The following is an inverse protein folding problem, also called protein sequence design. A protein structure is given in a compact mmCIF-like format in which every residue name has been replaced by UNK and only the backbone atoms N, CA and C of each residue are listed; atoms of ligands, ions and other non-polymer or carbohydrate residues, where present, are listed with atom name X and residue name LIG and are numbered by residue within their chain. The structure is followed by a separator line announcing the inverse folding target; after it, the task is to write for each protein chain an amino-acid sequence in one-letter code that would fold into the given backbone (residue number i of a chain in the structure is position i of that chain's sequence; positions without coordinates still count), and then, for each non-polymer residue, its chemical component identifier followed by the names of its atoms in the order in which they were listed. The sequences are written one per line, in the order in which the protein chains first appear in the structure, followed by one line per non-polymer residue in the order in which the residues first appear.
data_IF_118861416465
#
_entry.id   IF_118861416465
#
_cell.length_a   1.000
_cell.length_b   1.000
_cell.length_c   1.000
_cell.angle_alpha   90.00
_cell.angle_beta   90.00
_cell.angle_gamma   90.00
#
_symmetry.space_group_name_H-M   'P 1'
#
loop_
_entity.id
_entity.type
_entity.pdbx_description
1 polymer ?
#
# COMPACT_ATOMS: atom_id res chain seq x y z
N UNK A 1 -13.48 -52.15 30.03
CA UNK A 1 -14.31 -51.56 28.86
C UNK A 1 -15.19 -50.65 29.16
N UNK A 2 -15.32 -49.05 29.03
CA UNK A 2 -16.02 -48.09 29.13
C UNK A 2 -14.96 -46.86 29.21
N UNK A 3 -15.03 -46.46 27.38
CA UNK A 3 -14.69 -44.65 27.40
C UNK A 3 -15.40 -44.69 25.51
N UNK A 4 -16.69 -44.37 25.74
CA UNK A 4 -16.77 -43.67 24.36
C UNK A 4 -16.86 -42.07 24.58
N UNK A 5 -16.52 -41.67 23.77
CA UNK A 5 -16.75 -40.22 23.53
C UNK A 5 -15.50 -39.20 23.29
N UNK A 6 -14.87 -39.08 21.44
CA UNK A 6 -15.06 -37.87 20.99
C UNK A 6 -13.85 -38.20 19.92
N UNK A 7 -15.08 -37.71 18.86
CA UNK A 7 -13.99 -37.89 17.59
C UNK A 7 -14.96 -37.54 16.27
N UNK A 8 -15.73 -36.41 16.48
CA UNK A 8 -16.34 -35.56 15.42
C UNK A 8 -17.00 -34.19 16.00
N UNK A 9 -16.04 -33.08 15.75
CA UNK A 9 -16.42 -32.31 14.99
C UNK A 9 -14.96 -30.99 14.91
N UNK A 10 -14.84 -30.43 14.25
CA UNK A 10 -13.97 -29.26 13.84
C UNK A 10 -13.27 -29.90 12.72
N UNK A 11 -14.21 -30.45 11.40
CA UNK A 11 -13.26 -29.99 9.63
C UNK A 11 -13.97 -28.56 9.47
N UNK A 12 -12.59 -27.70 9.77
CA UNK A 12 -13.25 -26.01 9.59
C UNK A 12 -13.10 -26.18 7.76
N UNK A 13 -13.93 -25.72 7.47
CA UNK A 13 -14.95 -25.44 6.57
C UNK A 13 -13.90 -24.58 5.41
N UNK A 14 -13.89 -24.42 4.24
CA UNK A 14 -13.18 -23.61 3.25
C UNK A 14 -12.25 -22.93 3.44
N UNK A 15 -10.78 -23.55 3.62
CA UNK A 15 -9.91 -22.86 2.58
C UNK A 15 -10.49 -22.68 1.11
N UNK A 16 -10.56 -21.72 0.84
CA UNK A 16 -11.29 -20.99 -0.55
C UNK A 16 -9.50 -21.11 -0.99
N UNK A 17 -9.39 -21.52 -2.52
CA UNK A 17 -8.17 -21.58 -2.95
C UNK A 17 -7.87 -19.67 -3.55
N UNK A 18 -8.30 -19.07 -2.79
CA UNK A 18 -8.65 -17.74 -3.17
C UNK A 18 -6.92 -17.34 -3.99
N UNK A 19 -7.06 -17.37 -5.56
CA UNK A 19 -6.44 -17.32 -6.81
C UNK A 19 -6.00 -15.71 -6.27
N UNK A 20 -4.85 -15.06 -6.30
CA UNK A 20 -4.38 -13.81 -6.36
C UNK A 20 -5.41 -12.78 -6.07
N UNK A 21 -5.43 -11.89 -4.72
CA UNK A 21 -6.32 -11.00 -4.67
C UNK A 21 -6.54 -9.70 -5.52
N UNK A 22 -5.20 -9.72 -6.24
CA UNK A 22 -5.56 -8.56 -7.90
C UNK A 22 -5.91 -9.46 -8.49
N UNK A 23 -5.72 -10.93 -9.13
CA UNK A 23 -6.62 -11.48 -9.74
C UNK A 23 -8.11 -11.66 -9.77
N UNK A 24 -8.60 -11.74 -7.90
CA UNK A 24 -9.57 -11.57 -7.66
C UNK A 24 -10.36 -10.76 -7.89
N UNK A 25 -9.96 -9.37 -7.82
CA UNK A 25 -10.37 -8.13 -7.85
C UNK A 25 -10.87 -8.31 -9.18
N UNK A 26 -9.82 -8.25 -9.99
CA UNK A 26 -10.18 -8.44 -11.42
C UNK A 26 -10.97 -9.29 -11.86
N UNK A 27 -11.04 -10.30 -11.16
CA UNK A 27 -12.03 -11.33 -11.68
C UNK A 27 -13.41 -11.11 -11.21
N UNK A 28 -13.29 -10.64 -9.84
CA UNK A 28 -14.98 -10.31 -9.22
C UNK A 28 -15.36 -9.14 -10.14
N UNK A 29 -14.36 -7.88 -11.01
CA UNK A 29 -14.52 -6.93 -11.68
C UNK A 29 -15.48 -7.48 -13.57
N UNK A 30 -14.07 -8.42 -13.66
CA UNK A 30 -14.84 -9.57 -14.84
C UNK A 30 -16.27 -10.17 -14.93
N UNK A 31 -16.27 -11.00 -13.39
CA UNK A 31 -17.63 -11.86 -13.59
C UNK A 31 -18.96 -10.28 -13.34
N UNK A 32 -18.66 -9.20 -12.89
CA UNK A 32 -19.47 -8.33 -13.27
C UNK A 32 -20.14 -7.78 -13.78
N UNK A 33 -18.98 -7.54 -14.30
CA UNK A 33 -19.08 -6.92 -16.40
C UNK A 33 -20.19 -7.92 -16.98
N UNK A 34 -19.79 -9.16 -16.76
CA UNK A 34 -20.41 -10.96 -17.85
C UNK A 34 -21.78 -11.04 -16.75
N UNK A 35 -21.31 -10.62 -15.71
CA UNK A 35 -23.36 -11.06 -15.14
C UNK A 35 -24.42 -9.34 -15.64
N UNK A 36 -23.78 -8.87 -16.16
CA UNK A 36 -24.76 -7.54 -16.80
C UNK A 36 -25.41 -8.24 -18.21
N UNK A 37 -24.30 -8.94 -18.76
CA UNK A 37 -24.99 -9.58 -20.33
C UNK A 37 -26.43 -10.27 -19.78
N UNK A 38 -27.29 -10.05 -19.07
CA UNK A 38 -28.25 -10.56 -19.53
C UNK A 38 -29.57 -9.81 -18.93
N UNK A 39 -29.18 -8.67 -19.21
CA UNK A 39 -30.57 -7.22 -19.15
C UNK A 39 -29.46 -6.50 -20.34
N UNK A 40 -30.38 -6.41 -21.48
CA UNK A 40 -30.25 -5.14 -21.98
C UNK A 40 -31.04 -4.19 -22.00
N UNK A 41 -29.75 -3.22 -21.04
CA UNK A 41 -29.92 -1.90 -20.83
C UNK A 41 -28.78 -0.99 -22.05
N UNK A 42 -29.18 -0.53 -22.96
CA UNK A 42 -28.94 0.29 -23.29
C UNK A 42 -27.87 1.46 -22.78
N UNK A 43 -26.67 0.69 -22.21
CA UNK A 43 -25.84 2.00 -21.84
C UNK A 43 -25.23 2.61 -23.18
N UNK A 44 -25.88 4.25 -23.04
CA UNK A 44 -25.97 5.34 -23.89
C UNK A 44 -24.04 5.41 -23.78
N UNK A 45 -23.58 4.98 -24.94
CA UNK A 45 -21.64 5.60 -24.26
C UNK A 45 -22.26 6.99 -24.56
N UNK A 46 -21.70 7.42 -23.11
CA UNK A 46 -21.22 8.62 -23.19
C UNK A 46 -19.94 9.05 -22.06
N UNK A 47 -18.81 8.46 -22.35
CA UNK A 47 -17.76 9.00 -22.27
C UNK A 47 -16.66 8.26 -23.09
N UNK A 48 -16.23 8.31 -23.55
CA UNK A 48 -15.17 7.39 -24.46
C UNK A 48 -13.92 7.52 -23.14
N UNK A 49 -13.74 7.35 -22.14
CA UNK A 49 -12.62 7.23 -21.08
C UNK A 49 -12.45 5.96 -21.52
N UNK A 50 -10.60 5.66 -21.90
CA UNK A 50 -10.19 4.51 -21.76
C UNK A 50 -9.77 4.26 -20.29
N UNK A 51 -10.35 3.40 -19.97
CA UNK A 51 -9.95 2.59 -18.61
C UNK A 51 -8.30 2.21 -18.74
N UNK A 52 -7.24 3.04 -18.34
CA UNK A 52 -5.72 3.30 -17.97
C UNK A 52 -5.83 1.79 -17.99
N UNK A 53 -5.03 0.78 -19.16
CA UNK A 53 -4.43 -0.55 -18.69
C UNK A 53 -4.67 -0.96 -17.42
N UNK A 54 -5.59 -1.54 -17.12
CA UNK A 54 -5.69 -2.44 -15.91
C UNK A 54 -4.67 -3.97 -15.73
N UNK A 55 -3.18 -3.75 -15.69
CA UNK A 55 -2.60 -5.01 -15.90
C UNK A 55 -2.62 -5.60 -14.45
N UNK A 56 -3.28 -5.56 -13.64
CA UNK A 56 -2.99 -6.19 -12.31
C UNK A 56 -1.78 -6.12 -11.94
N UNK A 57 -1.40 -7.02 -11.24
CA UNK A 57 0.12 -7.34 -10.93
C UNK A 57 1.32 -7.78 -10.81
N UNK A 58 2.54 -6.79 -11.55
CA UNK A 58 3.59 -7.58 -12.46
C UNK A 58 4.46 -7.49 -11.29
N UNK A 59 4.28 -8.98 -10.59
CA UNK A 59 4.97 -9.54 -9.77
C UNK A 59 7.23 -9.51 -10.19
N UNK A 60 7.17 -9.60 -11.24
CA UNK A 60 8.76 -10.26 -11.50
C UNK A 60 9.07 -8.24 -11.61
N UNK A 61 8.23 -7.46 -11.58
CA UNK A 61 8.76 -5.92 -11.88
C UNK A 61 8.91 -5.75 -10.34
N UNK A 62 8.24 -5.90 -9.29
CA UNK A 62 8.05 -5.71 -7.71
C UNK A 62 9.03 -6.79 -7.08
N UNK A 63 9.37 -7.83 -7.45
CA UNK A 63 10.73 -8.57 -6.70
C UNK A 63 12.24 -7.86 -7.60
N UNK A 64 11.90 -6.99 -8.05
CA UNK A 64 13.11 -6.68 -8.85
C UNK A 64 13.73 -5.13 -8.00
N UNK A 65 12.74 -5.00 -7.54
CA UNK A 65 12.84 -3.32 -6.21
C UNK A 65 13.67 -2.32 -7.28
N UNK A 66 12.95 -0.89 -6.66
CA UNK A 66 13.79 -0.06 -7.34
C UNK A 66 14.78 0.02 -7.52
N UNK A 67 15.35 0.44 -8.55
CA UNK A 67 17.11 1.15 -8.45
C UNK A 67 17.27 2.35 -7.24
N UNK A 68 18.62 1.82 -6.75
CA UNK A 68 19.28 2.25 -5.46
C UNK A 68 20.45 3.10 -5.91
N UNK A 69 20.41 3.74 -7.34
CA UNK A 69 21.10 4.83 -7.67
C UNK A 69 20.76 5.77 -7.24
N UNK A 70 20.37 6.28 -6.47
CA UNK A 70 19.88 7.52 -6.21
C UNK A 70 21.10 8.69 -5.32
N UNK A 71 21.20 9.84 -5.67
CA UNK A 71 22.34 10.41 -4.89
C UNK A 71 21.97 10.94 -3.41
N UNK A 72 22.70 11.01 -2.48
CA UNK A 72 22.86 10.70 -0.76
C UNK A 72 21.87 12.26 -0.79
N UNK A 73 21.86 13.12 -1.36
CA UNK A 73 20.96 14.65 -1.32
C UNK A 73 19.53 14.18 -1.07
N UNK A 74 18.87 12.76 -2.10
CA UNK A 74 17.46 12.73 -2.21
C UNK A 74 17.31 11.83 -1.25
N UNK A 75 15.92 12.12 -0.68
CA UNK A 75 15.43 11.70 0.49
C UNK A 75 14.73 10.83 -0.11
N UNK A 76 14.14 10.67 -0.99
CA UNK A 76 13.38 9.13 -1.52
C UNK A 76 13.82 9.25 -3.33
N UNK A 77 13.43 7.60 -3.92
CA UNK A 77 13.93 7.22 -4.81
C UNK A 77 12.56 7.77 -5.88
N UNK A 78 12.56 7.58 -7.31
CA UNK A 78 11.29 7.81 -8.23
C UNK A 78 10.41 6.54 -7.96
N UNK A 79 9.05 6.76 -7.89
CA UNK A 79 8.48 5.24 -7.81
C UNK A 79 8.18 4.61 -8.82
N UNK A 80 8.33 3.35 -8.73
CA UNK A 80 8.38 2.52 -10.13
C UNK A 80 6.61 1.79 -9.87
N UNK A 81 5.77 1.84 -10.96
CA UNK A 81 4.69 1.26 -10.16
C UNK A 81 4.81 -0.05 -11.50
N UNK A 82 4.33 -1.30 -9.84
CA UNK A 82 4.81 -2.62 -9.83
C UNK A 82 2.81 -3.07 -9.95
N UNK A 83 2.10 -2.52 -9.91
CA UNK A 83 0.49 -3.36 -10.05
C UNK A 83 -0.33 -2.25 -10.44
N UNK A 84 -1.54 -2.33 -11.26
CA UNK A 84 -2.65 -1.29 -11.42
C UNK A 84 -3.69 -2.20 -11.47
N UNK A 85 -5.00 -1.85 -11.29
CA UNK A 85 -6.56 -2.50 -10.89
C UNK A 85 -7.21 -1.20 -11.15
N UNK A 86 -8.44 -1.26 -11.38
CA UNK A 86 -9.13 -0.78 -11.35
C UNK A 86 -10.63 -1.17 -9.89
N UNK A 87 -11.36 -0.23 -8.95
CA UNK A 87 -11.75 -0.29 -7.78
C UNK A 87 -13.34 -0.06 -7.76
N UNK A 88 -14.16 -0.71 -7.99
CA UNK A 88 -15.27 -0.30 -8.12
C UNK A 88 -16.28 0.28 -6.80
N UNK A 89 -17.30 1.72 -7.36
CA UNK A 89 -17.55 2.43 -6.31
C UNK A 89 -17.64 1.93 -5.13
N UNK A 90 -18.85 0.51 -5.20
CA UNK A 90 -19.14 0.12 -3.82
C UNK A 90 -18.18 0.02 -2.23
N UNK A 91 -17.04 -0.27 -3.36
CA UNK A 91 -16.21 -1.02 -2.30
C UNK A 91 -15.06 0.27 -1.93
N UNK A 92 -15.69 2.00 -2.17
CA UNK A 92 -14.93 2.97 -1.89
C UNK A 92 -16.15 3.92 -1.26
N UNK A 93 -15.80 4.51 -0.07
CA UNK A 93 -16.84 5.19 0.63
C UNK A 93 -16.25 6.63 0.50
N UNK A 94 -16.65 7.95 -0.67
CA UNK A 94 -16.52 8.93 -0.73
C UNK A 94 -17.30 10.55 -0.89
N UNK A 95 -17.51 10.52 0.11
CA UNK A 95 -18.75 11.77 0.31
C UNK A 95 -20.35 10.99 0.38
N UNK A 96 -21.11 11.43 -0.64
CA UNK A 96 -22.53 11.20 -0.47
C UNK A 96 -22.53 9.94 -1.92
N UNK A 97 -23.45 8.56 -1.27
CA UNK A 97 -23.53 8.18 -2.62
C UNK A 97 -23.82 8.52 -4.10
N UNK A 98 -25.00 9.52 -4.16
CA UNK A 98 -25.04 9.81 -4.76
C UNK A 98 -24.41 10.92 -5.92
N UNK A 99 -23.38 11.56 -5.54
CA UNK A 99 -22.01 12.63 -6.16
C UNK A 99 -20.86 11.67 -5.99
N UNK A 100 -20.82 10.80 -5.29
CA UNK A 100 -19.82 9.74 -5.86
C UNK A 100 -19.95 8.76 -7.09
N UNK A 101 -21.69 8.36 -7.48
CA UNK A 101 -21.87 8.23 -8.39
C UNK A 101 -21.63 8.49 -9.70
N UNK A 102 -22.07 10.22 -9.70
CA UNK A 102 -21.76 10.84 -10.81
C UNK A 102 -20.41 11.42 -11.26
N UNK A 103 -19.67 11.25 -10.14
CA UNK A 103 -18.03 11.40 -10.40
C UNK A 103 -17.17 10.71 -10.80
N UNK A 104 -17.31 9.28 -10.43
CA UNK A 104 -16.65 7.93 -10.23
C UNK A 104 -17.12 6.99 -9.87
N UNK A 105 -17.69 6.20 -10.56
CA UNK A 105 -18.26 4.30 -10.62
C UNK A 105 -16.88 3.54 -10.60
N UNK A 106 -15.36 4.05 -10.93
CA UNK A 106 -14.36 3.43 -10.56
C UNK A 106 -13.74 4.45 -10.29
N UNK A 107 -12.41 3.79 -9.69
CA UNK A 107 -11.19 4.24 -9.39
C UNK A 107 -10.34 3.55 -9.50
N UNK A 108 -9.01 4.24 -10.22
CA UNK A 108 -7.53 3.86 -10.43
C UNK A 108 -7.15 3.45 -8.71
N UNK A 109 -6.66 2.13 -9.23
CA UNK A 109 -5.19 1.58 -8.19
C UNK A 109 -4.30 1.12 -8.81
N UNK A 110 -3.06 1.71 -8.07
CA UNK A 110 -1.78 1.54 -7.97
C UNK A 110 -1.04 1.26 -7.27
N UNK A 111 0.06 0.24 -7.35
CA UNK A 111 0.70 0.08 -6.08
C UNK A 111 2.16 0.20 -6.67
N UNK A 112 2.98 0.84 -5.61
CA UNK A 112 4.18 1.95 -6.11
C UNK A 112 5.34 1.57 -5.30
N UNK A 113 6.29 1.41 -5.40
CA UNK A 113 7.38 0.87 -4.99
C UNK A 113 9.15 2.21 -5.20
N UNK A 114 9.29 2.08 -4.02
CA UNK A 114 10.21 3.38 -3.89
C UNK A 114 10.94 3.09 -2.82
N UNK A 115 12.53 4.04 -2.40
CA UNK A 115 13.36 3.50 -1.34
C UNK A 115 13.03 5.35 -0.78
N UNK A 116 12.84 5.43 0.42
CA UNK A 116 12.30 6.19 1.45
C UNK A 116 13.63 6.40 2.70
N UNK A 117 14.91 7.57 2.36
CA UNK A 117 15.47 7.81 3.72
C UNK A 117 14.94 7.81 5.50
N UNK A 118 15.35 6.75 5.94
CA UNK A 118 15.12 7.27 7.53
C UNK A 118 16.08 7.69 8.51
N UNK A 119 17.76 7.78 7.78
CA UNK A 119 18.57 8.32 8.46
C UNK A 119 19.76 8.68 7.72
N UNK A 120 20.28 9.99 7.73
CA UNK A 120 21.16 10.44 6.85
C UNK A 120 21.97 10.93 8.02
N UNK A 121 23.34 10.95 7.70
CA UNK A 121 25.12 11.44 8.80
C UNK A 121 25.34 12.21 7.63
N UNK A 122 26.01 13.49 7.87
CA UNK A 122 27.16 14.09 7.17
C UNK A 122 28.55 14.21 8.10
N UNK A 123 29.34 13.51 8.14
CA UNK A 123 30.88 13.88 8.95
C UNK A 123 31.80 14.68 8.46
N UNK A 124 32.74 15.43 9.34
CA UNK A 124 33.63 16.34 8.92
C UNK A 124 35.12 15.80 8.70
N UNK A 125 35.23 14.26 9.58
CA UNK A 125 36.88 14.39 10.16
C UNK A 125 36.85 12.61 9.74
N UNK A 126 37.72 12.51 10.16
CA UNK A 126 39.04 11.23 8.79
C UNK A 126 38.56 10.17 9.60
N UNK A 127 38.01 9.60 11.13
CA UNK A 127 38.19 8.40 11.70
C UNK A 127 37.42 7.51 12.63
N UNK A 128 36.04 7.63 12.00
CA UNK A 128 35.26 7.03 11.96
C UNK A 128 34.75 5.91 10.75
N UNK A 129 35.42 4.54 10.53
CA UNK A 129 35.01 3.21 9.94
C UNK A 129 33.37 2.77 10.29
N UNK A 130 32.35 3.35 11.33
CA UNK A 130 31.17 2.79 11.19
C UNK A 130 30.23 3.93 11.81
N UNK A 131 28.45 3.92 11.26
CA UNK A 131 27.98 4.59 11.64
C UNK A 131 26.49 3.74 12.63
N UNK A 132 26.20 4.16 13.45
CA UNK A 132 25.05 3.85 14.35
C UNK A 132 23.87 4.62 13.76
N UNK A 133 22.81 3.19 12.69
CA UNK A 133 21.49 3.77 12.73
C UNK A 133 20.69 3.60 13.95
N UNK A 134 20.08 4.48 14.44
CA UNK A 134 19.12 4.73 15.44
C UNK A 134 17.70 5.66 15.04
N UNK A 135 17.04 5.16 14.16
CA UNK A 135 15.61 5.72 13.46
C UNK A 135 14.17 5.22 14.00
N UNK A 136 13.43 6.39 14.20
CA UNK A 136 11.86 5.50 14.22
C UNK A 136 11.48 5.70 13.13
N UNK A 137 10.70 4.24 12.66
CA UNK A 137 10.00 4.47 11.02
C UNK A 137 8.50 4.04 11.35
N UNK A 138 7.51 4.73 11.25
CA UNK A 138 6.34 4.76 11.09
C UNK A 138 6.18 3.59 10.34
N UNK A 139 5.73 2.23 10.17
CA UNK A 139 5.32 1.09 9.56
C UNK A 139 4.07 1.54 8.42
N UNK A 140 3.32 1.75 8.91
CA UNK A 140 2.29 2.66 7.71
C UNK A 140 1.92 4.09 7.85
N UNK A 141 1.96 4.90 6.19
CA UNK A 141 1.07 6.29 6.90
C UNK A 141 0.32 6.29 6.02
N UNK A 142 -0.59 7.27 6.04
CA UNK A 142 -1.93 7.43 4.84
C UNK A 142 -2.24 9.17 4.74
N UNK A 143 -2.15 9.01 3.75
CA UNK A 143 -2.95 10.61 3.50
C UNK A 143 -3.88 10.79 2.48
N UNK A 144 -4.74 11.77 2.97
CA UNK A 144 -6.47 11.98 2.08
C UNK A 144 -6.33 13.06 1.42
N UNK A 145 -6.53 12.81 -0.09
CA UNK A 145 -6.66 14.04 -1.04
C UNK A 145 -5.14 14.84 -0.43
N UNK A 146 -3.94 13.58 -0.52
CA UNK A 146 -2.44 14.82 0.23
C UNK A 146 -2.23 15.09 1.29
N UNK A 147 -3.63 15.33 2.26
CA UNK A 147 -2.73 15.41 3.78
C UNK A 147 -2.63 14.27 4.74
N UNK A 148 -2.46 14.56 5.41
CA UNK A 148 -1.57 12.92 6.30
C UNK A 148 -2.96 12.51 7.59
N UNK A 149 -3.03 11.27 7.13
CA UNK A 149 -4.70 10.66 7.73
C UNK A 149 -4.26 9.90 8.69
N UNK A 150 -4.90 9.40 9.77
CA UNK A 150 -4.75 8.13 10.28
C UNK A 150 -6.33 7.15 9.99
N UNK A 151 -5.78 6.15 9.81
CA UNK A 151 -6.64 4.84 9.72
C UNK A 151 -7.42 4.47 11.19
N UNK A 152 -8.65 4.95 11.27
CA UNK A 152 -9.74 4.66 12.29
C UNK A 152 -9.78 2.95 11.98
N UNK A 153 -8.97 2.62 12.77
CA UNK A 153 -9.24 0.66 13.56
C UNK A 153 -10.16 0.62 14.30
N UNK A 154 -10.90 1.68 14.96
CA UNK A 154 -11.23 1.18 15.96
C UNK A 154 -12.94 1.37 15.72
N UNK A 155 -13.24 1.14 14.72
CA UNK A 155 -14.64 1.06 14.38
C UNK A 155 -14.69 0.37 12.97
N UNK A 156 -14.24 -0.24 12.53
CA UNK A 156 -14.69 -1.44 11.65
C UNK A 156 -16.12 -2.52 11.49
N UNK A 157 -16.79 -2.20 12.57
CA UNK A 157 -17.96 -2.84 12.79
C UNK A 157 -19.04 -2.54 11.32
N UNK A 158 -19.13 -1.74 10.65
CA UNK A 158 -19.53 -1.28 9.18
C UNK A 158 -18.77 -2.02 7.82
N UNK A 159 -17.73 -2.74 8.25
CA UNK A 159 -17.17 -3.76 7.55
C UNK A 159 -15.76 -2.46 6.46
N UNK A 160 -16.00 -1.06 7.33
CA UNK A 160 -15.31 -0.18 6.13
C UNK A 160 -14.11 0.31 7.14
N UNK A 161 -12.69 0.38 6.86
CA UNK A 161 -11.86 1.39 7.42
C UNK A 161 -11.66 2.36 6.84
N UNK A 162 -12.12 3.70 8.09
CA UNK A 162 -11.91 4.82 7.40
C UNK A 162 -10.76 5.62 7.72
N UNK A 163 -9.95 6.76 6.63
CA UNK A 163 -8.85 7.42 6.24
C UNK A 163 -9.86 8.92 6.98
N UNK A 164 -9.48 9.53 7.91
CA UNK A 164 -9.36 11.10 7.77
C UNK A 164 -8.45 11.60 8.15
N UNK A 165 -8.64 13.14 7.48
CA UNK A 165 -7.23 14.29 7.65
C UNK A 165 -8.18 15.37 7.88
N UNK A 166 -7.46 16.01 8.72
CA UNK A 166 -8.06 17.06 9.29
C UNK A 166 -7.82 18.69 8.46
N UNK A 167 -8.22 19.16 8.26
CA UNK A 167 -8.36 20.69 7.38
C UNK A 167 -8.36 21.61 8.49
N UNK A 168 -7.77 22.60 7.82
CA UNK A 168 -6.69 24.35 8.60
C UNK A 168 -8.28 24.68 9.18
N UNK A 169 -9.28 24.79 8.29
CA UNK A 169 -10.50 25.49 8.55
C UNK A 169 -11.85 24.56 9.07
N UNK A 170 -11.21 23.35 10.01
CA UNK A 170 -12.01 22.47 10.63
C UNK A 170 -13.01 21.47 9.57
N UNK A 171 -12.74 21.83 8.23
CA UNK A 171 -13.24 20.96 7.07
C UNK A 171 -12.18 19.34 6.21
N UNK A 172 -12.55 18.75 7.49
CA UNK A 172 -11.47 17.05 7.35
C UNK A 172 -12.23 16.71 5.89
N UNK A 173 -11.44 16.07 4.82
CA UNK A 173 -11.34 14.89 3.97
C UNK A 173 -11.47 13.95 4.77
N UNK A 174 -12.46 12.89 4.16
CA UNK A 174 -12.40 11.63 4.50
C UNK A 174 -12.48 10.43 3.21
N UNK A 175 -12.41 9.38 3.77
CA UNK A 175 -12.45 7.99 2.49
C UNK A 175 -12.92 6.78 3.07
N UNK A 176 -13.40 6.15 2.99
CA UNK A 176 -13.91 4.92 3.16
C UNK A 176 -13.49 3.59 2.68
N UNK A 177 -12.56 2.88 2.93
CA UNK A 177 -12.03 1.73 2.10
C UNK A 177 -13.02 0.19 2.46
N UNK A 178 -13.68 -0.66 1.63
CA UNK A 178 -14.07 -1.55 2.37
C UNK A 178 -13.23 -2.83 2.46
N UNK A 179 -13.17 -3.74 3.55
CA UNK A 179 -12.58 -4.21 4.35
C UNK A 179 -11.86 -5.77 3.33
N UNK A 180 -12.73 -5.71 2.37
CA UNK A 180 -11.61 -6.77 1.29
C UNK A 180 -10.74 -6.10 0.50
N UNK A 181 -11.18 -4.70 0.11
CA UNK A 181 -10.02 -4.01 -0.26
C UNK A 181 -8.67 -3.94 0.34
N UNK A 182 -8.90 -3.77 2.28
CA UNK A 182 -7.78 -3.06 3.22
C UNK A 182 -7.08 -4.93 3.36
N UNK A 183 -7.85 -5.83 3.25
CA UNK A 183 -7.36 -6.87 3.78
C UNK A 183 -6.64 -7.87 2.53
N UNK A 184 -6.89 -7.38 1.52
CA UNK A 184 -6.32 -7.71 0.11
C UNK A 184 -5.21 -6.77 -0.06
N UNK A 185 -4.96 -5.65 0.11
CA UNK A 185 -3.38 -4.68 0.28
C UNK A 185 -2.84 -5.86 1.67
N UNK A 186 -3.27 -6.05 2.89
CA UNK A 186 -2.71 -6.76 3.78
C UNK A 186 -1.74 -7.81 3.61
N UNK A 187 -2.79 -9.00 2.42
CA UNK A 187 -2.79 -10.01 1.99
C UNK A 187 -1.31 -10.23 0.93
N UNK A 188 -1.40 -9.11 -0.08
CA UNK A 188 -0.75 -8.76 -0.98
C UNK A 188 0.93 -7.98 -0.57
N UNK A 189 1.01 -7.90 0.93
CA UNK A 189 2.56 -7.62 1.41
C UNK A 189 3.15 -9.07 2.22
N UNK A 190 1.79 -9.20 3.12
CA UNK A 190 2.04 -10.66 3.72
C UNK A 190 2.70 -11.95 3.46
N UNK A 191 2.54 -11.97 1.48
CA UNK A 191 3.41 -12.67 0.69
C UNK A 191 4.74 -12.52 0.63
N UNK A 192 5.03 -11.57 0.55
CA UNK A 192 6.81 -11.14 0.32
C UNK A 192 7.35 -10.97 1.87
N UNK A 193 6.70 -11.03 2.97
CA UNK A 193 7.63 -11.12 4.24
C UNK A 193 7.45 -10.38 4.73
N UNK A 194 6.17 -9.50 4.34
CA UNK A 194 5.86 -8.56 5.75
C UNK A 194 5.13 -8.99 6.82
N UNK A 195 5.77 -9.35 8.34
CA UNK A 195 5.36 -9.14 9.19
C UNK A 195 4.58 -7.94 10.14
N UNK A 196 3.69 -8.01 9.67
CA UNK A 196 2.01 -7.45 10.05
C UNK A 196 2.40 -7.48 11.89
N UNK A 197 2.23 -6.74 12.87
CA UNK A 197 1.82 -6.02 13.89
C UNK A 197 1.00 -5.28 14.55
N UNK A 198 0.21 -5.13 15.66
CA UNK A 198 -0.06 -4.52 16.23
C UNK A 198 0.72 -2.66 16.61
N UNK A 199 1.95 -2.41 16.71
CA UNK A 199 2.86 -1.32 16.61
C UNK A 199 3.20 -0.76 15.17
N UNK A 200 2.79 0.60 15.45
CA UNK A 200 2.37 1.52 14.05
C UNK A 200 4.05 2.04 13.74
N UNK A 201 4.68 1.83 14.80
CA UNK A 201 5.95 2.44 14.76
C UNK A 201 7.20 0.95 15.51
N UNK A 202 8.26 1.51 14.85
CA UNK A 202 9.57 -0.06 14.71
C UNK A 202 10.70 1.32 14.44
N UNK A 203 11.33 0.90 15.80
CA UNK A 203 13.31 1.74 15.76
C UNK A 203 13.81 0.96 14.83
N UNK A 204 14.63 0.88 14.03
CA UNK A 204 15.21 0.06 13.54
C UNK A 204 17.27 1.03 13.87
N UNK A 205 17.69 -0.32 14.64
CA UNK A 205 18.52 -0.30 15.05
C UNK A 205 20.00 -0.99 14.43
N UNK A 206 21.33 -0.12 14.11
CA UNK A 206 21.72 -1.09 13.25
C UNK A 206 23.22 -0.46 13.02
N UNK A 207 24.12 -1.13 13.06
CA UNK A 207 26.05 -0.44 13.02
C UNK A 207 26.02 -0.57 11.22
N UNK A 208 26.68 -0.09 10.70
CA UNK A 208 26.89 0.13 9.54
C UNK A 208 28.04 0.32 9.21
N UNK A 209 28.87 -0.64 8.80
CA UNK A 209 30.56 -0.56 8.36
C UNK A 209 31.21 0.39 6.95
N UNK A 210 31.58 1.30 7.04
CA UNK A 210 32.10 1.47 5.96
C UNK A 210 33.57 0.75 5.30
N UNK A 211 33.24 0.04 4.45
CA UNK A 211 34.22 -0.97 3.90
C UNK A 211 35.11 -0.12 2.58
N UNK A 212 35.24 1.02 2.33
CA UNK A 212 35.68 2.13 1.35
C UNK A 212 37.55 2.15 1.57
N UNK A 213 37.89 3.01 0.78
CA UNK A 213 39.37 3.09 1.17
C UNK A 213 39.23 5.09 1.39
N UNK A 214 40.17 5.09 2.77
CA UNK A 214 39.92 6.81 2.63
C UNK A 214 38.47 6.71 3.99
N UNK A 215 38.61 7.76 4.11
CA UNK A 215 37.07 8.78 4.68
C UNK A 215 35.86 8.71 3.49
N UNK A 216 34.93 9.08 4.29
CA UNK A 216 33.43 9.01 3.85
C UNK A 216 32.90 10.62 4.67
N UNK A 217 32.36 10.91 3.86
CA UNK A 217 31.61 12.40 4.34
C UNK A 217 30.14 12.37 4.24
N UNK A 218 29.45 11.35 3.54
CA UNK A 218 27.92 11.18 3.71
C UNK A 218 27.44 9.95 4.17
N UNK A 219 26.83 9.38 4.44
CA UNK A 219 26.27 8.17 4.87
C UNK A 219 24.32 8.46 4.86
N UNK A 220 23.60 7.50 3.91
CA UNK A 220 22.29 7.28 4.28
C UNK A 220 21.90 6.23 4.31
N UNK A 221 20.70 5.78 4.43
CA UNK A 221 20.36 4.75 5.47
C UNK A 221 18.57 4.44 4.55
N UNK A 222 17.85 3.73 3.82
CA UNK A 222 17.14 3.51 2.85
C UNK A 222 16.08 2.23 3.63
N UNK A 223 14.83 2.65 3.33
CA UNK A 223 13.81 1.72 3.39
C UNK A 223 13.28 1.03 2.35
N UNK A 224 12.61 0.21 1.95
CA UNK A 224 11.76 0.33 1.07
C UNK A 224 10.27 0.18 1.21
N UNK A 225 9.65 1.28 0.56
CA UNK A 225 8.33 1.50 0.73
C UNK A 225 7.19 1.14 -0.50
N UNK A 226 6.21 0.13 -0.08
CA UNK A 226 5.05 -0.03 -1.18
C UNK A 226 3.81 1.02 -0.50
N UNK A 227 3.77 1.63 -1.56
CA UNK A 227 2.23 2.54 -1.18
C UNK A 227 1.54 1.84 -2.57
N UNK A 228 -0.10 1.70 -1.97
CA UNK A 228 -1.31 2.17 -2.58
C UNK A 228 -1.80 3.54 -2.64
N UNK A 229 -1.86 3.70 -4.02
CA UNK A 229 -2.53 4.90 -4.82
C UNK A 229 -4.00 4.95 -5.21
N UNK A 230 -4.85 5.32 -4.73
CA UNK A 230 -6.14 5.74 -4.94
C UNK A 230 -6.37 7.09 -5.63
N UNK A 231 -7.00 6.89 -7.05
CA UNK A 231 -7.11 8.13 -8.02
C UNK A 231 -8.67 7.65 -8.74
N UNK A 232 -9.52 8.78 -8.57
CA UNK A 232 -10.53 8.98 -9.34
C UNK A 232 -10.37 9.03 -10.56
N UNK A 233 -11.49 8.42 -11.51
CA UNK A 233 -11.24 8.68 -13.20
C UNK A 233 -10.36 9.84 -13.56
N UNK A 234 -10.82 10.76 -13.04
CA UNK A 234 -10.41 12.39 -13.62
C UNK A 234 -8.82 12.10 -13.16
N UNK A 235 -8.05 11.39 -12.74
CA UNK A 235 -6.59 11.31 -12.00
C UNK A 235 -6.49 11.93 -10.93
N UNK A 236 -8.24 12.82 -10.35
CA UNK A 236 -7.24 13.43 -9.15
C UNK A 236 -7.38 12.15 -7.48
N UNK A 237 -6.29 12.75 -6.85
CA UNK A 237 -5.99 11.69 -5.98
C UNK A 237 -7.02 11.80 -4.63
N UNK A 238 -7.27 10.38 -4.12
CA UNK A 238 -8.00 10.08 -3.16
C UNK A 238 -7.15 9.98 -2.09
N UNK A 239 -6.30 8.52 -2.03
CA UNK A 239 -5.88 8.57 -1.07
C UNK A 239 -4.31 7.86 -1.13
N UNK A 240 -3.49 7.90 -0.26
CA UNK A 240 -1.63 7.18 -0.59
C UNK A 240 -2.59 6.76 0.73
N UNK A 241 -1.42 5.29 0.85
CA UNK A 241 -1.14 4.18 1.72
C UNK A 241 -0.23 3.81 1.79
N UNK A 242 1.34 4.34 2.57
CA UNK A 242 2.61 3.57 2.32
C UNK A 242 3.09 2.51 3.82
N UNK A 243 3.69 1.68 3.10
CA UNK A 243 3.76 0.73 4.03
C UNK A 243 5.62 0.19 3.91
N UNK A 244 6.17 0.74 4.88
CA UNK A 244 7.70 0.54 5.36
C UNK A 244 8.13 -0.58 5.50
N UNK A 245 8.90 -1.22 4.85
CA UNK A 245 9.61 -2.89 4.70
C UNK A 245 10.88 -2.29 5.65
N UNK A 246 10.26 -2.66 6.78
CA UNK A 246 11.94 -2.66 7.90
C UNK A 246 12.84 -3.40 8.04
N UNK A 247 12.52 -4.81 7.15
CA UNK A 247 13.23 -5.90 6.93
C UNK A 247 14.18 -5.40 5.44
N UNK A 248 13.52 -5.28 4.65
CA UNK A 248 14.44 -4.29 3.20
C UNK A 248 14.72 -3.07 3.24
N UNK A 249 16.03 -2.84 4.19
CA UNK A 249 16.61 -1.88 4.20
C UNK A 249 17.89 -1.65 3.71
N UNK A 250 18.13 -0.38 2.96
CA UNK A 250 19.91 -0.65 2.68
C UNK A 250 20.86 1.26 2.51
N UNK A 251 22.04 0.97 3.19
CA UNK A 251 22.73 1.75 3.10
C UNK A 251 23.90 1.99 1.92
N UNK A 252 24.16 3.90 1.93
CA UNK A 252 25.20 4.03 0.97
C UNK A 252 26.19 4.75 1.56
N UNK A 253 27.11 5.36 1.49
CA UNK A 253 28.52 5.69 1.60
C UNK A 253 28.75 7.14 0.26
N UNK A 254 29.10 8.13 0.50
CA UNK A 254 29.99 9.23 -0.15
C UNK A 254 30.94 9.60 0.19
#
# INVERSE_FOLDING_TARGET
MLSEREGLENQNPEMIDRHDFSNSICALNSALIQGSTHREVSASATTDFELKEAAGLDRNLRARLPDFNLPLSQRSSAPVVVGSWCCPFMFIKEGKLKDQMSVSRYYGMKLEQRWEQIFACEYNSSDGHSEAVNAVVQRETAAVAGREAAPDRRNTADGVMWFRSSGDDGGGASVGLSLEIVEGMKWERERVGWLGGDETEVTVERVEEFGGIGGWKKFGCYVLVERFVLTRMDGSLVLTYDFKHTHHIRSKWE
#
